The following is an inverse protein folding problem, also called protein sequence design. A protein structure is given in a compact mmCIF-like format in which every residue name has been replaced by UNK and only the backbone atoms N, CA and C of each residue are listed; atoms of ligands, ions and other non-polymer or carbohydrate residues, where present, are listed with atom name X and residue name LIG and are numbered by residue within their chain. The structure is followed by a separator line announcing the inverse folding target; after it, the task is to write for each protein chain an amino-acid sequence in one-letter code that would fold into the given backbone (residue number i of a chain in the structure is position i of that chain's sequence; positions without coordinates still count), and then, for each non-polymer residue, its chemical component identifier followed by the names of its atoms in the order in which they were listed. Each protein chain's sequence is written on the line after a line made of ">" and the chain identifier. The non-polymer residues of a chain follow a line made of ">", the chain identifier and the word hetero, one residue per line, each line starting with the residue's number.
data_IF_581592515413
#
_entry.id   IF_581592515413
#
_cell.length_a   1.000
_cell.length_b   1.000
_cell.length_c   1.000
_cell.angle_alpha   90.00
_cell.angle_beta   90.00
_cell.angle_gamma   90.00
#
_symmetry.space_group_name_H-M   'P 1'
#
loop_
_entity.id
_entity.type
_entity.pdbx_description
1 polymer ?
#
# COMPACT_ATOMS: atom_id res chain seq x y z
N UNK A 1 9.14 5.98 15.85
CA UNK A 1 9.95 4.66 16.59
C UNK A 1 10.63 3.96 15.35
N UNK A 2 11.83 4.33 15.05
CA UNK A 2 12.40 4.11 14.19
C UNK A 2 13.25 2.81 14.54
N UNK A 3 12.43 1.81 13.62
CA UNK A 3 13.02 0.69 13.83
C UNK A 3 14.00 0.30 12.87
N UNK A 4 15.49 -0.23 13.26
CA UNK A 4 16.70 -0.20 12.48
C UNK A 4 15.51 -1.44 10.73
N UNK A 5 14.83 -1.76 11.09
CA UNK A 5 14.87 -2.31 9.41
C UNK A 5 13.28 -1.66 8.51
N UNK A 6 13.02 -0.30 9.00
CA UNK A 6 12.91 0.33 8.14
C UNK A 6 13.07 1.54 8.24
N UNK A 7 13.42 2.13 6.57
CA UNK A 7 14.07 3.60 7.10
C UNK A 7 13.13 4.36 5.16
N UNK A 8 13.00 5.20 5.18
CA UNK A 8 12.63 6.33 4.30
C UNK A 8 13.94 7.41 4.25
N UNK A 9 14.24 7.81 2.65
CA UNK A 9 14.73 8.89 2.46
C UNK A 9 13.78 9.46 0.95
N UNK A 10 13.87 10.93 1.02
CA UNK A 10 13.38 11.34 -0.27
C UNK A 10 14.35 11.59 -1.58
N UNK A 11 14.20 11.22 -2.23
CA UNK A 11 14.91 11.25 -3.92
C UNK A 11 14.74 12.29 -4.51
N UNK A 12 16.05 13.20 -4.70
CA UNK A 12 15.66 14.35 -5.42
C UNK A 12 15.63 14.19 -6.43
N UNK A 13 14.09 14.83 -7.13
CA UNK A 13 13.57 14.85 -8.32
C UNK A 13 13.26 16.17 -9.11
N UNK A 14 13.89 16.54 -10.28
CA UNK A 14 13.48 17.36 -11.35
C UNK A 14 12.05 17.81 -11.87
N UNK A 15 11.33 16.94 -11.13
CA UNK A 15 9.18 17.23 -11.46
C UNK A 15 8.79 18.21 -10.43
N UNK A 16 8.33 19.28 -10.33
CA UNK A 16 7.51 19.68 -9.63
C UNK A 16 6.31 18.91 -9.25
N UNK A 17 6.16 18.20 -10.28
CA UNK A 17 4.33 17.08 -10.20
C UNK A 17 4.57 16.05 -9.30
N UNK A 18 5.44 15.39 -8.31
CA UNK A 18 5.83 14.45 -7.70
C UNK A 18 6.93 14.40 -6.84
N UNK A 19 7.01 14.02 -5.66
CA UNK A 19 7.96 13.82 -4.55
C UNK A 19 7.69 11.99 -4.98
N UNK A 20 9.81 11.63 -4.64
CA UNK A 20 9.53 10.29 -4.72
C UNK A 20 10.79 9.95 -3.51
N UNK A 21 10.40 8.83 -2.95
CA UNK A 21 10.77 8.10 -1.99
C UNK A 21 11.44 6.43 -2.33
N UNK A 22 12.96 6.73 -1.72
CA UNK A 22 13.53 5.39 -1.36
C UNK A 22 13.00 4.48 -0.18
N UNK A 23 12.35 3.86 0.39
CA UNK A 23 11.86 2.90 1.40
C UNK A 23 12.95 1.42 1.49
N UNK A 24 13.63 1.34 2.38
CA UNK A 24 14.11 0.49 2.78
C UNK A 24 12.98 -0.51 3.82
N UNK A 25 12.27 -1.59 3.45
CA UNK A 25 11.53 -2.13 4.38
C UNK A 25 12.31 -3.61 4.31
N UNK A 26 12.66 -3.91 5.87
CA UNK A 26 12.86 -5.42 5.82
C UNK A 26 14.29 -6.06 4.65
N UNK A 27 14.89 -4.79 4.49
CA UNK A 27 15.85 -5.60 3.04
C UNK A 27 15.22 -5.23 1.62
N UNK A 28 13.76 -4.83 1.80
CA UNK A 28 13.51 -4.80 0.28
C UNK A 28 13.37 -3.36 0.03
N UNK A 29 13.73 -2.67 -1.28
CA UNK A 29 14.01 -1.24 -1.44
C UNK A 29 12.53 -1.18 -1.94
N UNK A 30 11.76 -0.66 -1.93
CA UNK A 30 10.62 0.13 -2.47
C UNK A 30 10.88 1.39 -2.88
N UNK A 31 10.48 1.89 -4.12
CA UNK A 31 10.47 3.07 -4.85
C UNK A 31 9.04 3.71 -5.28
N UNK A 32 8.65 5.16 -4.17
CA UNK A 32 7.35 5.56 -3.58
C UNK A 32 7.05 6.66 -4.65
N UNK A 33 5.92 7.09 -4.94
CA UNK A 33 5.70 8.41 -5.82
C UNK A 33 4.61 9.15 -4.41
N UNK A 34 4.70 10.22 -4.59
CA UNK A 34 3.74 10.71 -4.02
C UNK A 34 3.25 11.79 -4.78
N UNK A 35 2.01 12.27 -5.55
CA UNK A 35 1.55 13.13 -6.28
C UNK A 35 -0.01 13.73 -6.45
N UNK A 36 -0.43 14.74 -6.59
CA UNK A 36 -1.46 15.39 -6.38
C UNK A 36 -2.21 15.18 -8.15
N UNK A 37 -1.30 14.69 -8.88
CA UNK A 37 -1.33 14.93 -10.53
C UNK A 37 -1.94 13.49 -10.65
N UNK A 38 -3.06 13.24 -11.22
CA UNK A 38 -3.73 11.72 -11.87
C UNK A 38 -3.13 11.31 -13.27
N UNK A 39 -2.45 12.21 -13.95
CA UNK A 39 -1.57 12.14 -15.06
C UNK A 39 -0.47 11.18 -14.87
N UNK A 40 0.44 11.60 -13.58
CA UNK A 40 1.62 10.59 -13.38
C UNK A 40 0.94 9.18 -12.81
N UNK A 41 0.18 8.85 -12.44
CA UNK A 41 -1.01 7.54 -12.08
C UNK A 41 -1.16 6.85 -13.20
N UNK A 42 -1.93 8.00 -14.34
CA UNK A 42 -1.75 7.28 -15.32
C UNK A 42 -1.30 6.77 -16.30
N UNK A 43 0.26 7.74 -16.46
CA UNK A 43 1.43 6.97 -17.27
C UNK A 43 2.00 5.88 -16.75
N UNK A 44 2.22 6.55 -15.14
CA UNK A 44 2.50 4.81 -14.09
C UNK A 44 2.30 3.56 -14.89
N UNK A 45 0.27 3.45 -14.90
CA UNK A 45 -0.39 2.28 -15.30
C UNK A 45 -0.06 2.06 -16.64
N UNK A 46 0.10 3.06 -17.24
CA UNK A 46 0.30 2.50 -19.22
C UNK A 46 1.72 2.31 -19.62
N UNK A 47 2.99 2.78 -18.52
CA UNK A 47 4.22 2.21 -19.10
C UNK A 47 4.30 0.84 -18.62
N UNK A 48 3.26 0.68 -16.85
CA UNK A 48 3.89 -0.79 -16.50
C UNK A 48 2.90 -1.59 -17.09
N UNK A 49 1.24 -1.61 -17.82
CA UNK A 49 1.52 -2.50 -18.87
C UNK A 49 2.07 -2.67 -20.04
N UNK A 50 2.55 -1.44 -20.65
CA UNK A 50 3.35 -2.09 -21.67
C UNK A 50 4.77 -2.81 -21.50
N UNK A 51 5.29 -2.32 -20.27
CA UNK A 51 6.13 -3.40 -20.09
C UNK A 51 6.43 -5.22 -19.87
N UNK A 52 5.23 -4.88 -19.42
CA UNK A 52 4.72 -6.58 -18.58
C UNK A 52 3.23 -6.80 -19.67
N UNK A 53 3.61 -6.41 -21.04
CA UNK A 53 2.33 -6.78 -21.41
C UNK A 53 2.31 -8.30 -22.10
N UNK A 54 3.93 -9.12 -22.05
CA UNK A 54 3.98 -10.30 -22.38
C UNK A 54 3.21 -11.66 -21.47
N UNK A 55 3.05 -10.77 -20.08
CA UNK A 55 1.72 -11.37 -19.04
C UNK A 55 0.84 -10.96 -18.10
N UNK A 56 -0.06 -10.29 -19.24
CA UNK A 56 -1.02 -9.98 -19.10
C UNK A 56 -1.90 -10.84 -18.46
N UNK A 57 -2.18 -11.66 -18.48
CA UNK A 57 -2.99 -12.58 -17.56
C UNK A 57 -2.51 -12.70 -16.05
N UNK A 58 -1.42 -12.44 -15.48
CA UNK A 58 -0.90 -11.93 -13.99
C UNK A 58 -0.72 -11.16 -13.72
N UNK A 59 -1.31 -9.88 -14.65
CA UNK A 59 -0.83 -8.28 -13.83
C UNK A 59 -2.22 -7.70 -13.01
N UNK A 60 -1.19 -7.46 -11.57
CA UNK A 60 -2.73 -7.58 -10.82
C UNK A 60 -2.17 -6.25 -10.03
N UNK A 61 -2.52 -5.24 -9.62
CA UNK A 61 -2.54 -4.24 -9.29
C UNK A 61 -3.49 -3.88 -7.93
N UNK A 62 -3.24 -3.61 -6.67
CA UNK A 62 -3.87 -3.31 -5.57
C UNK A 62 -4.06 -1.93 -5.61
N UNK A 63 -5.57 -1.29 -4.93
CA UNK A 63 -5.86 -0.29 -4.74
C UNK A 63 -6.27 -0.34 -3.02
N UNK A 64 -5.09 0.99 -2.33
CA UNK A 64 -5.81 1.12 -1.25
C UNK A 64 -6.47 2.35 -1.20
N UNK A 65 -7.30 2.74 0.02
CA UNK A 65 -8.08 3.97 -0.20
C UNK A 65 -8.22 4.33 1.61
N UNK A 66 -8.18 5.67 1.54
CA UNK A 66 -8.10 6.02 3.04
C UNK A 66 -8.80 6.83 3.38
N UNK A 67 -9.98 6.66 4.40
CA UNK A 67 -11.12 7.31 4.86
C UNK A 67 -10.06 8.83 5.68
N UNK A 68 -10.72 9.64 5.60
CA UNK A 68 -10.85 11.17 6.27
C UNK A 68 -11.58 11.12 7.32
N UNK A 69 -11.38 11.10 8.57
CA UNK A 69 -12.06 11.60 9.84
C UNK A 69 -12.90 13.08 10.00
N UNK A 70 -12.46 13.78 9.42
CA UNK A 70 -12.49 15.37 9.51
C UNK A 70 -13.26 16.12 8.53
N UNK A 71 -13.71 14.72 7.48
CA UNK A 71 -15.15 15.13 6.43
C UNK A 71 -15.95 14.47 6.48
N UNK A 72 -16.79 14.93 6.68
CA UNK A 72 -18.52 13.90 6.88
C UNK A 72 -19.03 13.75 5.27
N UNK A 73 -18.42 14.29 4.26
CA UNK A 73 -18.63 14.74 3.06
C UNK A 73 -18.55 13.63 2.24
N UNK A 74 -19.47 12.52 2.08
CA UNK A 74 -19.30 11.43 1.16
C UNK A 74 -18.59 11.50 0.11
N UNK A 75 -17.22 10.32 -0.26
CA UNK A 75 -16.30 10.93 -1.48
C UNK A 75 -17.60 10.69 -2.56
N UNK A 76 -17.37 12.04 -3.38
CA UNK A 76 -17.80 12.05 -4.22
C UNK A 76 -17.52 11.04 -5.91
N UNK A 77 -16.56 10.24 -5.60
CA UNK A 77 -15.96 9.19 -6.53
C UNK A 77 -16.80 8.03 -6.23
N UNK A 78 -17.58 7.81 -7.34
CA UNK A 78 -18.39 6.57 -7.57
C UNK A 78 -17.39 4.97 -8.10
N UNK A 79 -16.12 4.98 -7.08
CA UNK A 79 -15.52 3.76 -7.76
C UNK A 79 -16.15 2.71 -7.84
N UNK A 80 -16.45 1.95 -9.13
CA UNK A 80 -16.85 0.61 -9.09
C UNK A 80 -16.06 -0.37 -9.86
N UNK A 81 -16.10 -1.60 -8.80
CA UNK A 81 -15.06 -2.74 -9.01
C UNK A 81 -15.93 -3.17 -10.12
N UNK A 82 -15.44 -4.33 -10.85
CA UNK A 82 -16.05 -4.83 -12.14
C UNK A 82 -16.36 -6.67 -11.32
N UNK A 83 -15.44 -6.63 -9.82
CA UNK A 83 -15.81 -7.77 -9.52
C UNK A 83 -15.80 -7.68 -7.31
N UNK A 84 -16.11 -8.50 -7.06
CA UNK A 84 -16.29 -8.53 -5.83
C UNK A 84 -14.94 -8.48 -4.83
N UNK A 85 -14.45 -7.79 -4.11
CA UNK A 85 -13.19 -7.14 -3.57
C UNK A 85 -12.82 -8.63 -3.00
N UNK A 86 -11.91 -9.62 -2.61
CA UNK A 86 -11.34 -10.54 -1.98
C UNK A 86 -11.00 -9.76 -0.52
N UNK A 87 -11.72 -9.95 0.83
CA UNK A 87 -10.78 -9.67 1.97
C UNK A 87 -9.57 -11.00 1.79
N UNK A 88 -8.24 -10.31 2.14
CA UNK A 88 -7.59 -11.43 2.32
C UNK A 88 -7.32 -12.29 3.34
N UNK A 89 -8.10 -11.63 4.41
CA UNK A 89 -8.23 -12.61 5.87
C UNK A 89 -8.41 -13.77 6.00
N UNK A 90 -9.48 -13.43 4.75
CA UNK A 90 -10.56 -14.40 4.53
C UNK A 90 -9.84 -16.09 3.62
N UNK A 91 -8.97 -15.23 2.91
CA UNK A 91 -8.51 -16.01 1.76
C UNK A 91 -7.61 -16.89 2.60
N UNK A 92 -6.80 -16.23 3.27
CA UNK A 92 -5.95 -16.62 4.15
C UNK A 92 -6.33 -17.51 5.08
N UNK A 93 -6.85 -17.29 5.75
CA UNK A 93 -7.27 -18.55 6.75
C UNK A 93 -8.25 -19.64 6.40
N UNK A 94 -9.05 -19.59 5.08
CA UNK A 94 -9.40 -20.78 4.23
C UNK A 94 -8.34 -21.57 3.62
N UNK A 95 -7.30 -20.84 2.75
CA UNK A 95 -6.38 -21.71 2.42
C UNK A 95 -5.62 -22.48 3.37
N UNK A 96 -5.17 -21.82 4.53
CA UNK A 96 -3.68 -22.59 5.23
C UNK A 96 -4.80 -23.18 6.65
N UNK A 97 -6.36 -23.84 6.44
CA UNK A 97 -7.06 -23.74 7.55
C UNK A 97 -6.74 -23.35 8.97
N UNK A 98 -6.74 -22.20 9.28
CA UNK A 98 -6.42 -21.07 10.51
C UNK A 98 -7.32 -20.13 10.37
N UNK A 99 -8.68 -20.63 11.03
CA UNK A 99 -9.64 -19.89 11.23
C UNK A 99 -9.23 -18.29 12.42
N UNK A 100 -8.20 -18.64 12.54
CA UNK A 100 -7.89 -17.43 13.75
C UNK A 100 -7.55 -16.25 12.73
N UNK A 101 -6.77 -16.40 11.41
CA UNK A 101 -6.50 -15.23 10.41
C UNK A 101 -7.36 -14.39 10.00
N UNK A 102 -8.88 -14.75 10.48
CA UNK A 102 -9.64 -14.24 10.17
C UNK A 102 -10.00 -12.77 10.53
N UNK A 103 -9.22 -12.47 12.06
CA UNK A 103 -9.87 -11.71 12.97
C UNK A 103 -7.99 -11.13 13.03
N UNK A 104 -7.29 -11.51 12.65
CA UNK A 104 -5.92 -11.26 12.74
C UNK A 104 -5.55 -9.68 11.94
N UNK A 105 -4.85 -9.13 12.44
CA UNK A 105 -4.32 -7.61 12.04
C UNK A 105 -3.45 -8.11 10.67
N UNK A 106 -2.83 -6.85 10.20
CA UNK A 106 -1.93 -7.06 8.90
C UNK A 106 -0.67 -7.41 9.61
N UNK A 107 -0.17 -6.81 10.95
CA UNK A 107 0.81 -6.68 11.36
C UNK A 107 1.16 -8.32 11.63
N UNK A 108 0.13 -9.39 12.44
CA UNK A 108 -0.06 -10.69 12.40
C UNK A 108 0.02 -11.33 11.18
N UNK A 109 -0.16 -10.83 10.14
CA UNK A 109 -0.30 -11.49 9.05
C UNK A 109 1.05 -11.63 8.56
N UNK A 110 2.14 -10.24 8.04
CA UNK A 110 3.20 -10.42 8.20
C UNK A 110 4.47 -10.94 9.03
N UNK A 111 4.20 -11.04 9.83
CA UNK A 111 5.09 -11.22 10.85
C UNK A 111 4.69 -13.20 10.46
N UNK A 112 3.37 -13.40 10.37
CA UNK A 112 3.54 -14.72 10.53
C UNK A 112 3.97 -15.15 8.68
N UNK A 113 3.66 -14.66 8.15
CA UNK A 113 3.97 -15.06 6.29
C UNK A 113 5.32 -14.28 6.02
N UNK A 114 5.47 -13.98 6.75
CA UNK A 114 7.10 -13.09 5.64
C UNK A 114 8.82 -12.64 7.07
N UNK A 115 7.96 -13.28 8.47
CA UNK A 115 9.31 -13.04 9.65
C UNK A 115 9.57 -11.11 9.91
N UNK A 116 8.63 -10.47 9.62
CA UNK A 116 8.81 -8.94 9.57
C UNK A 116 7.93 -8.69 10.71
N UNK A 117 8.90 -9.17 12.55
CA UNK A 117 8.58 -9.01 13.67
C UNK A 117 8.27 -7.67 13.90
N UNK A 118 7.66 -6.78 14.85
CA UNK A 118 7.54 -5.50 15.38
C UNK A 118 7.01 -4.55 14.41
N UNK A 119 6.50 -4.80 13.11
CA UNK A 119 5.48 -3.57 12.39
C UNK A 119 4.77 -3.32 13.30
N UNK A 120 4.25 -2.16 12.93
CA UNK A 120 3.57 -1.49 14.09
C UNK A 120 2.64 -0.27 13.07
N UNK A 121 1.84 -0.39 12.52
CA UNK A 121 0.70 0.85 11.92
C UNK A 121 0.27 1.33 13.18
N UNK A 122 1.34 3.09 13.11
CA UNK A 122 0.83 4.12 14.10
C UNK A 122 -1.04 4.54 13.85
N UNK A 123 -2.12 4.22 14.90
CA UNK A 123 -3.22 4.77 14.81
C UNK A 123 -3.18 6.45 14.63
N UNK A 124 -2.32 6.77 14.88
CA UNK A 124 -2.33 8.33 14.78
C UNK A 124 -1.94 8.32 13.33
N UNK A 125 -1.10 8.11 12.76
CA UNK A 125 -0.16 8.25 11.48
C UNK A 125 -1.94 7.86 10.74
N UNK A 126 -2.32 6.56 10.77
CA UNK A 126 -3.48 6.27 9.76
C UNK A 126 -5.13 7.47 10.31
N UNK A 127 -5.22 7.75 11.38
CA UNK A 127 -6.74 8.80 11.19
C UNK A 127 -5.96 10.44 11.52
N UNK A 128 -4.63 10.31 10.78
CA UNK A 128 -4.11 11.96 10.21
C UNK A 128 -5.24 12.72 9.39
N UNK A 129 -4.66 13.69 9.04
CA UNK A 129 -4.96 14.92 7.67
C UNK A 129 -4.68 14.04 6.83
N UNK A 130 -5.38 13.10 6.35
CA UNK A 130 -4.66 12.63 4.70
C UNK A 130 -4.94 13.37 3.43
N UNK A 131 -5.73 14.17 3.51
CA UNK A 131 -6.07 15.69 3.00
C UNK A 131 -5.33 17.08 2.65
N UNK A 132 -3.78 16.61 3.58
CA UNK A 132 -3.18 17.84 3.64
C UNK A 132 -2.57 17.81 2.09
N UNK A 133 -2.59 19.33 1.48
CA UNK A 133 -1.53 19.58 0.73
C UNK A 133 -0.20 18.63 0.75
N UNK A 134 0.38 18.50 1.44
CA UNK A 134 1.54 17.73 1.67
C UNK A 134 1.63 16.79 2.61
N UNK A 135 2.15 15.17 1.91
CA UNK A 135 2.16 14.30 3.57
C UNK A 135 3.27 14.05 3.90
N UNK A 136 3.17 13.44 5.54
CA UNK A 136 4.77 13.49 6.20
C UNK A 136 5.27 12.60 5.93
N UNK A 137 6.43 12.41 5.94
CA UNK A 137 7.57 10.76 6.03
C UNK A 137 6.49 9.72 6.46
N UNK A 138 5.90 9.99 7.44
CA UNK A 138 4.96 8.60 8.19
C UNK A 138 3.92 8.63 7.91
N UNK A 139 3.59 9.11 7.18
CA UNK A 139 2.13 9.15 6.14
C UNK A 139 2.70 8.51 4.66
N UNK A 140 3.89 8.43 4.07
CA UNK A 140 4.14 8.17 2.84
C UNK A 140 4.57 6.64 3.57
N UNK A 141 5.30 6.72 4.47
CA UNK A 141 5.87 5.10 4.87
C UNK A 141 4.02 4.61 5.40
N UNK A 142 3.55 4.52 5.87
CA UNK A 142 2.53 4.41 6.25
C UNK A 142 1.70 3.40 5.23
N UNK A 143 1.44 4.10 3.59
CA UNK A 143 0.59 3.79 2.60
C UNK A 143 1.62 2.98 2.08
N UNK A 144 2.72 3.26 2.25
CA UNK A 144 3.62 2.68 1.34
C UNK A 144 3.99 0.59 1.75
N UNK A 145 4.05 0.59 3.18
CA UNK A 145 4.15 -0.41 4.11
C UNK A 145 2.94 -1.19 3.26
N UNK A 146 1.48 -1.00 3.48
CA UNK A 146 0.25 -0.92 3.22
C UNK A 146 0.45 -1.73 1.86
N UNK A 147 0.60 -1.04 0.61
CA UNK A 147 0.79 -1.21 -0.53
C UNK A 147 1.52 -2.75 -0.67
N UNK A 148 2.50 -2.64 0.22
CA UNK A 148 3.91 -3.58 0.00
C UNK A 148 3.44 -4.86 -0.11
N UNK A 149 2.93 -4.80 1.73
CA UNK A 149 2.28 -6.12 2.51
C UNK A 149 1.28 -7.07 2.07
N UNK A 150 0.55 -5.50 1.18
CA UNK A 150 -1.04 -6.57 0.33
C UNK A 150 0.17 -6.43 -0.93
N UNK A 151 0.47 -6.48 -1.54
CA UNK A 151 1.55 -6.77 -2.71
C UNK A 151 1.89 -8.42 -2.95
N UNK A 152 3.14 -8.38 -1.50
CA UNK A 152 3.08 -9.85 -1.15
C UNK A 152 2.75 -10.85 -0.51
N UNK A 153 1.35 -10.34 0.18
CA UNK A 153 0.40 -11.32 0.25
C UNK A 153 -0.36 -11.67 -0.77
N UNK A 154 -0.60 -10.87 -1.67
CA UNK A 154 -1.33 -11.24 -3.34
C UNK A 154 -0.56 -12.46 -3.83
N UNK A 155 0.88 -12.45 -4.11
CA UNK A 155 1.48 -13.06 -4.33
C UNK A 155 1.72 -14.88 -4.15
N UNK A 156 1.28 -14.60 -2.34
CA UNK A 156 1.20 -15.97 -1.73
C UNK A 156 -0.43 -16.71 -2.38
N UNK A 157 -1.04 -15.75 -2.69
CA UNK A 157 -2.52 -16.50 -2.44
C UNK A 157 -3.39 -16.50 -3.69
N UNK A 158 -2.81 -15.79 -4.83
CA UNK A 158 -3.03 -15.91 -6.40
C UNK A 158 -1.72 -15.98 -7.07
#
# INVERSE_FOLDING_TARGET
>A
MESDDVTIHELATDFDDKEMYSIDFYGANLIVTVTSSPAVVRNWIQSTWWIYRSYRHRFVVGLGVQWNPYSDEPADHKLALSSTPKDLRYSVADRYDEPELRGASMETLVSRFFGYDGLRKDPNVSMSNWNADWLTDEQVLYAAVDAYVSFQMGKVMF
#
